data_IF_260406317711
#
_entry.id   IF_260406317711
#
_cell.length_a   1.000
_cell.length_b   1.000
_cell.length_c   1.000
_cell.angle_alpha   90.00
_cell.angle_beta   90.00
_cell.angle_gamma   90.00
#
_symmetry.space_group_name_H-M   'P 1'
#
loop_
_entity.id
_entity.type
_entity.pdbx_description
1 polymer ?
#
# COMPACT_ATOMS: atom_id res chain seq x y z
N UNK A 1 -8.89 0.73 -29.16
CA UNK A 1 -8.71 0.67 -27.91
C UNK A 1 -9.56 -0.18 -27.24
N UNK A 2 -9.09 -1.00 -26.27
CA UNK A 2 -9.68 -2.07 -25.16
C UNK A 2 -10.07 -1.01 -23.80
N UNK A 3 -10.91 -1.69 -23.23
CA UNK A 3 -11.34 -1.33 -21.64
C UNK A 3 -11.94 -2.94 -21.07
N UNK A 4 -11.22 -2.92 -19.95
CA UNK A 4 -11.38 -3.86 -18.51
C UNK A 4 -11.62 -3.24 -17.12
N UNK A 5 -12.67 -4.30 -17.06
CA UNK A 5 -13.15 -3.22 -15.84
C UNK A 5 -12.78 -4.43 -14.12
N UNK A 6 -12.49 -3.74 -13.55
CA UNK A 6 -12.41 -4.51 -12.11
C UNK A 6 -13.71 -4.83 -11.66
N UNK A 7 -13.89 -5.97 -10.70
CA UNK A 7 -14.88 -6.48 -10.53
C UNK A 7 -15.65 -6.08 -9.76
N UNK A 8 -15.61 -5.15 -8.28
CA UNK A 8 -15.97 -3.90 -8.21
C UNK A 8 -16.24 -4.98 -6.43
N UNK A 9 -15.10 -5.08 -6.23
CA UNK A 9 -15.00 -6.12 -4.70
C UNK A 9 -14.81 -4.64 -3.41
N UNK A 10 -14.89 -4.81 -2.43
CA UNK A 10 -14.56 -4.23 -1.34
C UNK A 10 -13.28 -2.74 -2.07
N UNK A 11 -13.19 -1.74 -1.74
CA UNK A 11 -11.64 -0.99 -2.06
C UNK A 11 -10.74 -1.60 -2.34
N UNK A 12 -10.34 -1.75 -0.71
CA UNK A 12 -8.87 -2.21 -0.68
C UNK A 12 -8.70 -3.22 -1.74
N UNK A 13 -9.47 -4.56 -1.85
CA UNK A 13 -9.21 -5.71 -2.74
C UNK A 13 -9.50 -5.02 -3.96
N UNK A 14 -10.03 -4.39 -4.77
CA UNK A 14 -10.52 -3.76 -5.84
C UNK A 14 -9.14 -3.08 -6.43
N UNK A 15 -8.48 -2.34 -5.30
CA UNK A 15 -6.97 -1.51 -5.32
C UNK A 15 -6.15 -2.64 -6.17
N UNK A 16 -5.90 -3.93 -5.18
CA UNK A 16 -5.28 -4.53 -5.30
C UNK A 16 -4.97 -5.82 -6.24
N UNK A 17 -6.74 -5.45 -6.86
CA UNK A 17 -6.89 -6.48 -8.25
C UNK A 17 -6.38 -5.36 -9.54
N UNK A 18 -6.46 -4.32 -9.40
CA UNK A 18 -6.12 -3.20 -10.50
C UNK A 18 -4.59 -3.02 -10.61
N UNK A 19 -4.55 -2.74 -9.42
CA UNK A 19 -2.33 -2.98 -10.14
C UNK A 19 -1.95 -4.68 -10.28
N UNK A 20 -2.71 -5.60 -9.83
CA UNK A 20 -2.40 -6.60 -10.44
C UNK A 20 -2.62 -6.84 -11.92
N UNK A 21 -3.94 -6.35 -12.38
CA UNK A 21 -3.88 -6.12 -13.34
C UNK A 21 -3.13 -4.99 -14.76
N UNK A 22 -2.80 -4.12 -13.78
CA UNK A 22 -1.34 -3.45 -14.55
C UNK A 22 -0.24 -3.51 -14.51
N UNK A 23 -0.30 -4.53 -13.11
CA UNK A 23 1.71 -5.42 -13.42
C UNK A 23 1.46 -6.14 -14.38
N UNK A 24 0.11 -6.88 -14.88
CA UNK A 24 0.29 -8.07 -15.93
C UNK A 24 0.61 -7.19 -17.61
N UNK A 25 -0.19 -6.14 -17.67
CA UNK A 25 -0.15 -5.52 -18.86
C UNK A 25 1.17 -4.62 -18.89
N UNK A 26 1.71 -4.49 -17.97
CA UNK A 26 3.21 -3.51 -18.07
C UNK A 26 4.32 -4.26 -18.15
N UNK A 27 4.07 -5.56 -17.99
CA UNK A 27 5.54 -6.54 -17.84
C UNK A 27 6.55 -6.25 -19.10
N UNK A 28 6.05 -6.40 -20.23
CA UNK A 28 6.89 -6.59 -21.60
C UNK A 28 6.92 -5.14 -22.12
N UNK A 29 6.45 -3.69 -21.21
CA UNK A 29 6.38 -2.78 -22.14
C UNK A 29 7.26 -2.01 -21.84
N UNK A 30 7.98 -1.44 -22.65
CA UNK A 30 9.40 -0.19 -22.41
C UNK A 30 8.34 1.18 -22.01
N UNK A 31 8.60 2.21 -21.18
CA UNK A 31 7.83 3.48 -20.60
C UNK A 31 7.42 3.86 -21.30
N UNK A 32 7.40 4.04 -22.52
CA UNK A 32 6.33 4.91 -23.54
C UNK A 32 5.30 3.76 -23.96
N UNK A 33 5.28 2.39 -24.17
CA UNK A 33 4.35 1.70 -24.38
C UNK A 33 3.32 1.88 -23.14
N UNK A 34 3.88 1.96 -21.68
CA UNK A 34 3.00 1.90 -20.38
C UNK A 34 2.25 3.25 -20.45
N UNK A 35 2.59 4.26 -21.19
CA UNK A 35 1.54 5.59 -21.68
C UNK A 35 0.31 5.77 -22.01
N UNK A 36 0.25 3.90 -22.85
CA UNK A 36 -1.33 3.58 -23.57
C UNK A 36 -2.20 2.84 -22.59
N UNK A 37 -2.09 2.75 -21.31
CA UNK A 37 -2.28 2.48 -20.47
C UNK A 37 -3.40 3.12 -19.41
N UNK A 38 -4.38 3.48 -19.23
CA UNK A 38 -5.03 4.31 -18.82
C UNK A 38 -5.73 3.85 -17.79
N UNK A 39 -5.83 4.53 -16.24
CA UNK A 39 -6.97 3.74 -15.24
C UNK A 39 -7.55 4.76 -14.50
N UNK A 40 -8.96 4.65 -14.42
CA UNK A 40 -9.88 5.67 -13.90
C UNK A 40 -10.25 4.47 -13.04
N UNK A 41 -10.73 5.42 -11.68
CA UNK A 41 -11.46 5.20 -10.39
C UNK A 41 -13.65 5.42 -11.42
N UNK A 42 -14.09 4.54 -11.24
CA UNK A 42 -15.40 4.79 -11.13
C UNK A 42 -16.43 4.30 -10.33
N UNK A 43 -15.87 4.78 -8.79
CA UNK A 43 -16.96 4.48 -7.69
C UNK A 43 -16.64 3.18 -7.38
N UNK A 44 -17.21 1.68 -7.41
CA UNK A 44 -16.62 0.80 -6.84
C UNK A 44 -15.84 -0.08 -7.14
N UNK A 45 -15.03 0.34 -8.37
CA UNK A 45 -14.67 -0.47 -9.48
C UNK A 45 -13.89 0.36 -10.33
N UNK A 46 -12.29 -0.12 -11.23
CA UNK A 46 -11.85 0.86 -11.97
C UNK A 46 -11.99 0.03 -13.38
N UNK A 47 -11.61 1.49 -14.28
CA UNK A 47 -12.02 1.13 -15.40
C UNK A 47 -9.95 1.03 -16.42
N UNK A 48 -9.58 0.46 -16.94
CA UNK A 48 -8.62 0.10 -17.30
C UNK A 48 -8.86 0.24 -19.00
N UNK A 49 -7.79 1.26 -19.42
CA UNK A 49 -7.92 1.75 -20.89
C UNK A 49 -6.88 1.17 -21.67
N UNK A 50 -6.83 0.69 -22.81
CA UNK A 50 -5.16 0.24 -23.13
C UNK A 50 -5.42 -0.41 -24.62
N UNK A 51 -4.12 -0.44 -25.84
CA UNK A 51 -4.26 -0.59 -26.66
C UNK A 51 -4.66 -1.77 -26.85
N UNK A 52 -5.40 -1.82 -27.90
CA UNK A 52 -5.39 -3.36 -28.63
C UNK A 52 -4.46 -3.93 -28.76
N UNK A 53 -3.23 -3.88 -29.31
CA UNK A 53 -1.94 -4.57 -29.68
C UNK A 53 -1.40 -4.58 -28.28
N UNK A 54 -1.94 -4.77 -27.64
CA UNK A 54 -1.20 -5.15 -26.23
C UNK A 54 -1.96 -6.45 -25.77
N UNK A 55 -1.27 -7.29 -25.69
CA UNK A 55 -1.88 -9.36 -25.26
C UNK A 55 -1.23 -8.79 -23.98
N UNK A 56 -2.54 -8.73 -22.98
CA UNK A 56 -2.59 -9.45 -21.87
C UNK A 56 -2.40 -11.16 -21.98
N UNK A 57 -1.12 -11.42 -20.91
CA UNK A 57 -0.29 -12.77 -20.70
C UNK A 57 -0.78 -12.66 -19.36
N UNK A 58 -1.69 -13.76 -19.38
CA UNK A 58 -1.80 -14.51 -17.51
C UNK A 58 -1.47 -15.75 -17.49
N UNK A 59 -0.55 -16.12 -18.51
CA UNK A 59 0.09 -17.32 -18.08
C UNK A 59 1.69 -17.21 -17.70
N UNK A 60 2.21 -16.28 -17.79
CA UNK A 60 3.17 -15.76 -17.12
C UNK A 60 2.19 -15.30 -15.72
N UNK A 61 1.41 -14.87 -15.26
CA UNK A 61 1.02 -13.97 -14.08
C UNK A 61 1.10 -14.82 -13.10
N UNK A 62 1.22 -16.07 -12.89
CA UNK A 62 1.34 -17.85 -11.99
C UNK A 62 2.79 -17.46 -11.55
N UNK A 63 4.23 -17.31 -12.35
CA UNK A 63 5.28 -17.05 -12.66
C UNK A 63 5.77 -16.10 -11.84
N UNK A 64 5.00 -15.06 -12.18
CA UNK A 64 5.86 -13.70 -11.48
C UNK A 64 4.81 -13.58 -9.91
N UNK A 65 3.84 -14.14 -9.77
CA UNK A 65 3.28 -14.02 -8.61
C UNK A 65 4.26 -15.07 -7.61
N UNK A 66 4.53 -16.60 -7.90
CA UNK A 66 5.45 -17.02 -6.92
C UNK A 66 7.05 -16.23 -6.97
N UNK A 67 7.38 -15.53 -8.05
CA UNK A 67 8.84 -15.06 -7.93
C UNK A 67 8.37 -14.17 -7.04
N UNK A 68 7.68 -13.00 -6.99
CA UNK A 68 7.43 -11.88 -6.05
C UNK A 68 7.42 -12.81 -4.53
N UNK A 69 6.36 -13.63 -4.52
CA UNK A 69 6.43 -13.97 -3.13
C UNK A 69 7.33 -15.17 -2.47
N UNK A 70 8.22 -15.45 -3.35
CA UNK A 70 9.72 -16.21 -2.98
C UNK A 70 10.74 -14.91 -2.78
N UNK A 71 10.68 -14.24 -3.16
CA UNK A 71 11.21 -12.36 -2.83
C UNK A 71 11.19 -12.24 -1.85
N UNK A 72 9.90 -12.00 -1.33
CA UNK A 72 9.27 -11.54 0.34
C UNK A 72 9.53 -12.43 1.13
N UNK A 73 9.63 -14.04 0.77
CA UNK A 73 10.01 -14.91 1.64
C UNK A 73 11.52 -14.82 1.79
N UNK A 74 12.33 -14.54 0.71
CA UNK A 74 14.11 -14.54 0.80
C UNK A 74 14.66 -13.57 1.66
N UNK A 75 13.73 -12.21 1.66
CA UNK A 75 13.83 -10.85 2.69
C UNK A 75 13.62 -11.87 4.05
N UNK A 76 12.38 -12.32 4.34
CA UNK A 76 11.61 -13.33 5.49
C UNK A 76 12.71 -13.75 6.12
N UNK A 77 13.38 -14.83 5.56
CA UNK A 77 14.10 -15.45 6.10
C UNK A 77 15.71 -14.90 6.05
N UNK A 78 16.28 -13.79 5.79
CA UNK A 78 17.79 -12.97 5.71
C UNK A 78 17.14 -12.12 6.94
N UNK A 79 16.07 -12.06 6.95
CA UNK A 79 15.96 -11.07 8.23
C UNK A 79 15.24 -11.38 9.58
N UNK A 80 15.25 -12.63 9.59
CA UNK A 80 14.60 -12.99 10.41
C UNK A 80 12.83 -13.02 11.00
N UNK A 81 12.01 -11.97 9.80
CA UNK A 81 10.74 -11.25 10.08
C UNK A 81 9.55 -11.79 9.06
N UNK A 82 8.50 -12.34 9.64
CA UNK A 82 7.11 -12.75 9.14
C UNK A 82 6.69 -11.96 7.93
N UNK A 83 7.19 -11.03 7.44
CA UNK A 83 6.63 -9.62 6.61
C UNK A 83 5.66 -10.24 6.63
N UNK A 84 5.22 -11.08 5.79
CA UNK A 84 3.57 -11.92 5.09
C UNK A 84 2.51 -11.50 6.46
N UNK A 85 3.21 -11.76 7.66
CA UNK A 85 2.43 -11.82 8.57
C UNK A 85 1.13 -13.28 8.51
N UNK A 86 0.18 -12.95 8.95
CA UNK A 86 -1.29 -14.10 9.04
C UNK A 86 -1.69 -14.34 7.31
N UNK A 87 -0.82 -13.87 6.34
CA UNK A 87 -1.29 -14.45 5.22
C UNK A 87 -1.21 -15.94 5.20
N UNK A 88 -1.06 -16.63 5.86
CA UNK A 88 -1.32 -17.98 6.04
C UNK A 88 -0.81 -19.15 4.83
N UNK A 89 0.47 -18.31 4.15
CA UNK A 89 0.85 -19.23 3.50
C UNK A 89 2.19 -19.81 4.30
N UNK A 90 2.30 -19.95 5.41
CA UNK A 90 2.89 -21.05 6.68
C UNK A 90 3.68 -22.13 5.85
N UNK A 91 2.85 -22.88 4.26
CA UNK A 91 3.48 -24.09 3.53
C UNK A 91 3.35 -22.96 2.52
N UNK A 92 4.62 -23.54 1.69
CA UNK A 92 4.38 -23.07 0.18
C UNK A 92 4.10 -23.89 -0.58
N UNK A 93 3.61 -25.17 -0.34
CA UNK A 93 3.03 -25.31 -1.12
C UNK A 93 1.56 -25.74 -0.95
N UNK A 94 0.98 -24.72 -0.10
CA UNK A 94 -0.88 -24.02 -0.14
C UNK A 94 -0.46 -22.76 -1.16
N UNK A 95 0.44 -21.83 -1.32
CA UNK A 95 0.73 -21.38 -1.95
C UNK A 95 0.86 -21.69 -3.43
N UNK A 96 1.42 -22.89 -3.95
CA UNK A 96 1.95 -23.36 -5.04
C UNK A 96 0.67 -23.83 -5.54
N UNK A 97 -0.93 -24.84 -4.94
CA UNK A 97 -2.01 -25.17 -4.75
C UNK A 97 -2.27 -24.29 -5.38
N UNK A 98 -2.75 -23.16 -4.77
CA UNK A 98 -3.58 -22.16 -4.87
C UNK A 98 -3.17 -21.00 -6.17
N UNK A 99 -2.22 -20.60 -6.11
CA UNK A 99 -1.65 -20.22 -7.73
C UNK A 99 -2.14 -21.05 -8.93
N UNK A 100 -1.83 -22.65 -8.61
CA UNK A 100 -1.64 -23.73 -9.78
C UNK A 100 -2.83 -23.32 -10.41
N UNK A 101 -4.14 -23.33 -9.14
CA UNK A 101 -5.39 -24.08 -9.97
C UNK A 101 -5.98 -22.21 -10.51
N UNK A 102 -5.25 -21.07 -10.13
CA UNK A 102 -5.46 -19.61 -10.87
C UNK A 102 -5.02 -19.78 -12.21
N UNK A 103 -4.27 -20.74 -12.67
CA UNK A 103 -3.24 -20.50 -13.72
C UNK A 103 -4.16 -21.48 -15.14
N UNK A 104 -5.41 -21.95 -14.91
CA UNK A 104 -5.99 -22.71 -15.32
C UNK A 104 -7.10 -21.90 -16.60
N UNK A 105 -6.90 -20.54 -16.40
CA UNK A 105 -7.35 -19.08 -17.02
C UNK A 105 -6.47 -18.74 -17.80
N UNK A 106 -6.61 -18.98 -19.21
CA UNK A 106 -5.75 -18.22 -20.27
C UNK A 106 -5.89 -16.72 -20.60
N UNK A 107 -7.56 -16.30 -21.08
CA UNK A 107 -7.72 -14.96 -21.43
C UNK A 107 -8.09 -14.27 -19.95
N UNK A 108 -7.90 -13.43 -20.14
CA UNK A 108 -8.80 -12.22 -18.71
C UNK A 108 -10.30 -11.71 -19.33
N UNK A 109 -10.41 -11.73 -20.68
CA UNK A 109 -11.47 -11.04 -21.20
C UNK A 109 -12.81 -12.18 -21.17
N UNK A 110 -12.20 -13.72 -20.71
CA UNK A 110 -13.35 -14.99 -20.28
C UNK A 110 -13.82 -14.72 -19.21
N UNK A 111 -13.24 -13.23 -18.12
CA UNK A 111 -13.50 -13.18 -16.86
C UNK A 111 -14.15 -12.02 -16.20
N UNK A 112 -13.60 -11.13 -16.92
CA UNK A 112 -13.69 -9.78 -16.66
C UNK A 112 -14.67 -9.35 -18.10
N UNK A 113 -15.49 -8.09 -18.06
CA UNK A 113 -16.03 -7.58 -19.08
C UNK A 113 -15.83 -6.18 -19.84
N UNK A 114 -15.23 -6.91 -20.88
CA UNK A 114 -14.52 -5.57 -21.99
C UNK A 114 -15.64 -4.61 -22.38
N UNK A 115 -17.19 -4.74 -22.04
CA UNK A 115 -18.49 -3.66 -22.14
C UNK A 115 -18.47 -3.29 -20.91
N UNK A 116 -18.85 -1.99 -20.44
CA UNK A 116 -19.25 -1.06 -19.45
C UNK A 116 -20.50 -2.10 -18.93
N UNK A 117 -20.71 -2.85 -17.92
CA UNK A 117 -21.99 -2.93 -17.07
C UNK A 117 -22.50 -1.71 -16.87
N UNK A 118 -24.05 -1.33 -17.39
CA UNK A 118 -24.98 -0.51 -17.33
C UNK A 118 -25.24 -0.85 -15.85
N UNK A 119 -25.69 0.28 -14.23
CA UNK A 119 -25.34 -0.44 -13.32
C UNK A 119 -26.72 -1.13 -12.79
N UNK A 120 -27.43 -1.68 -13.49
CA UNK A 120 -28.88 -2.59 -12.71
C UNK A 120 -28.94 -4.07 -12.62
N UNK A 121 -28.12 -4.20 -13.18
CA UNK A 121 -27.78 -6.05 -13.00
C UNK A 121 -26.56 -6.40 -12.19
N UNK A 122 -27.59 -7.05 -10.68
CA UNK A 122 -26.76 -7.40 -10.11
C UNK A 122 -25.93 -8.69 -9.51
N UNK A 123 -25.95 -9.29 -11.16
CA UNK A 123 -25.13 -10.66 -11.43
C UNK A 123 -23.77 -10.19 -10.84
N UNK A 124 -23.54 -11.62 -10.25
CA UNK A 124 -21.96 -11.77 -9.66
C UNK A 124 -20.76 -11.18 -11.31
N UNK A 125 -19.75 -10.18 -10.82
CA UNK A 125 -18.91 -9.37 -11.55
C UNK A 125 -18.01 -10.73 -12.42
N UNK A 126 -18.01 -11.79 -11.57
CA UNK A 126 -17.20 -12.64 -12.39
C UNK A 126 -18.19 -14.18 -13.16
N UNK A 127 -17.98 -14.07 -14.04
CA UNK A 127 -18.42 -15.31 -14.89
C UNK A 127 -18.43 -16.60 -14.58
N UNK A 128 -17.69 -16.97 -13.51
CA UNK A 128 -17.02 -18.26 -13.22
C UNK A 128 -18.70 -18.59 -11.99
N UNK A 129 -19.29 -19.76 -12.53
CA UNK A 129 -20.16 -19.88 -11.43
C UNK A 129 -19.51 -20.45 -10.11
N UNK A 130 -20.30 -20.33 -9.00
CA UNK A 130 -19.84 -20.49 -7.15
C UNK A 130 -19.09 -21.86 -7.24
N UNK A 131 -19.29 -22.90 -8.04
CA UNK A 131 -18.90 -24.24 -7.28
C UNK A 131 -17.14 -23.86 -7.39
N UNK A 132 -16.55 -22.65 -8.15
CA UNK A 132 -15.09 -22.73 -8.06
C UNK A 132 -15.14 -21.42 -7.25
N UNK A 133 -15.53 -20.60 -6.53
CA UNK A 133 -14.96 -19.67 -5.30
C UNK A 133 -14.48 -20.08 -4.29
N UNK A 134 -13.57 -19.18 -4.22
CA UNK A 134 -12.06 -19.72 -3.50
C UNK A 134 -12.23 -18.54 -2.09
N UNK A 135 -12.11 -18.78 -0.52
CA UNK A 135 -11.85 -18.21 0.57
C UNK A 135 -10.71 -17.18 0.36
N UNK A 136 -11.11 -15.87 -0.07
CA UNK A 136 -9.72 -15.19 0.53
C UNK A 136 -9.01 -15.17 1.95
N UNK A 137 -8.13 -15.61 1.59
CA UNK A 137 -6.98 -15.26 2.65
C UNK A 137 -5.97 -14.86 2.90
N UNK A 138 -5.96 -13.31 1.66
CA UNK A 138 -5.33 -12.28 1.89
C UNK A 138 -6.14 -11.35 3.02
N UNK A 139 -5.60 -10.32 3.14
CA UNK A 139 -5.59 -9.54 4.49
C UNK A 139 -6.26 -7.93 4.37
N UNK A 140 -7.15 -8.55 2.86
CA UNK A 140 -8.21 -7.72 2.37
C UNK A 140 -9.40 -7.48 3.31
N UNK A 141 -9.63 -8.15 4.08
CA UNK A 141 -10.83 -8.34 4.90
C UNK A 141 -11.02 -7.48 6.15
N UNK A 142 -11.27 -6.21 5.97
CA UNK A 142 -10.87 -5.21 7.01
C UNK A 142 -12.81 -4.86 7.02
N UNK A 143 -13.09 -5.02 5.61
CA UNK A 143 -14.09 -4.21 5.19
C UNK A 143 -15.45 -5.61 5.32
N UNK A 144 -15.00 -6.25 5.55
CA UNK A 144 -16.41 -7.53 5.91
C UNK A 144 -16.49 -8.35 6.76
N UNK A 145 -15.92 -7.90 8.02
CA UNK A 145 -15.97 -8.15 9.48
C UNK A 145 -15.69 -9.45 10.02
N UNK A 146 -14.79 -9.86 8.61
CA UNK A 146 -13.55 -11.30 9.82
C UNK A 146 -12.83 -10.94 10.92
N UNK A 147 -13.04 -9.71 11.14
CA UNK A 147 -11.62 -9.34 11.44
C UNK A 147 -11.81 -8.51 12.97
N UNK A 148 -12.93 -7.99 12.70
CA UNK A 148 -13.44 -6.26 13.68
C UNK A 148 -13.98 -7.39 14.57
N UNK A 149 -12.87 -7.61 15.99
CA UNK A 149 -13.04 -7.70 17.56
C UNK A 149 -13.41 -6.35 18.45
N UNK A 150 -14.75 -5.66 18.58
CA UNK A 150 -15.00 -5.12 19.34
C UNK A 150 -14.21 -5.52 20.59
N UNK A 151 -13.39 -4.34 21.53
CA UNK A 151 -13.34 -4.01 23.16
C UNK A 151 -14.68 -4.72 23.75
N UNK A 152 -14.29 -5.70 24.56
CA UNK A 152 -15.19 -6.33 25.85
C UNK A 152 -16.42 -5.18 26.30
N UNK A 153 -15.76 -4.18 26.57
CA UNK A 153 -17.11 -2.87 27.09
C UNK A 153 -18.35 -2.67 26.61
N UNK A 154 -18.85 -3.00 25.27
CA UNK A 154 -19.94 -2.45 24.86
C UNK A 154 -20.84 -3.95 24.44
N UNK A 155 -20.95 -5.24 24.48
CA UNK A 155 -21.85 -6.29 24.80
C UNK A 155 -22.63 -6.04 23.14
N UNK A 156 -21.96 -5.61 22.42
CA UNK A 156 -22.90 -5.70 21.25
C UNK A 156 -22.23 -7.33 20.50
N UNK A 157 -23.30 -8.12 19.75
CA UNK A 157 -22.81 -9.14 19.07
C UNK A 157 -22.04 -9.24 18.06
N UNK A 158 -21.08 -10.62 18.43
CA UNK A 158 -19.79 -10.55 17.11
C UNK A 158 -20.43 -10.83 16.24
N UNK A 159 -20.07 -10.28 14.77
CA UNK A 159 -20.48 -10.49 13.96
C UNK A 159 -19.43 -11.98 12.84
N UNK A 160 -20.19 -12.92 13.02
CA UNK A 160 -19.36 -14.09 12.59
C UNK A 160 -18.62 -14.18 11.46
N UNK A 161 -17.24 -14.53 11.69
CA UNK A 161 -16.40 -14.53 10.85
C UNK A 161 -16.74 -14.82 9.27
N UNK A 162 -17.52 -14.14 8.35
CA UNK A 162 -17.95 -14.39 7.17
C UNK A 162 -16.74 -14.93 6.36
N UNK A 163 -16.86 -15.60 5.53
CA UNK A 163 -15.63 -16.43 4.66
C UNK A 163 -15.91 -15.78 3.41
N UNK A 164 -15.05 -14.61 2.65
CA UNK A 164 -15.18 -13.73 1.54
C UNK A 164 -14.90 -14.93 0.55
N UNK A 165 -16.25 -15.09 -0.56
CA UNK A 165 -15.75 -16.22 -1.42
C UNK A 165 -14.92 -15.30 -2.72
N UNK A 166 -13.48 -15.13 -3.43
CA UNK A 166 -13.76 -14.84 -4.57
C UNK A 166 -13.13 -15.74 -5.45
N UNK A 167 -13.26 -14.92 -7.11
CA UNK A 167 -12.44 -15.91 -8.03
C UNK A 167 -11.12 -16.00 -7.78
N UNK A 168 -10.61 -17.45 -8.25
CA UNK A 168 -9.41 -17.74 -8.32
C UNK A 168 -8.19 -16.76 -9.23
N UNK A 169 -8.72 -15.65 -10.50
CA UNK A 169 -8.06 -15.05 -10.82
C UNK A 169 -7.91 -13.70 -10.20
N UNK A 170 -9.23 -13.37 -9.54
CA UNK A 170 -9.41 -11.95 -9.26
C UNK A 170 -8.47 -12.03 -7.39
N UNK A 171 -8.34 -13.10 -6.85
CA UNK A 171 -7.51 -13.10 -6.04
C UNK A 171 -6.11 -13.48 -6.56
N UNK A 172 -5.71 -13.88 -7.49
CA UNK A 172 -3.73 -13.87 -8.24
C UNK A 172 -3.73 -12.28 -8.56
N UNK A 173 -4.90 -11.84 -8.95
CA UNK A 173 -4.05 -10.00 -9.51
C UNK A 173 -4.25 -9.72 -8.15
N UNK A 174 -4.92 -9.48 -7.02
CA UNK A 174 -4.83 -9.29 -5.61
C UNK A 174 -3.44 -9.55 -4.74
N UNK A 175 -3.18 -10.77 -5.25
CA UNK A 175 -2.30 -11.23 -5.07
C UNK A 175 -0.73 -10.26 -5.26
N UNK A 176 -0.60 -10.64 -6.90
CA UNK A 176 0.07 -9.94 -7.46
C UNK A 176 0.40 -8.20 -7.25
N UNK A 177 -0.95 -7.93 -7.09
CA UNK A 177 -0.93 -5.92 -6.36
C UNK A 177 -0.57 -5.85 -5.07
N UNK A 178 -0.80 -6.70 -4.05
CA UNK A 178 -0.35 -6.49 -2.63
C UNK A 178 1.07 -6.98 -2.74
N UNK A 179 1.88 -7.87 -3.14
CA UNK A 179 3.50 -8.31 -3.41
C UNK A 179 4.18 -7.22 -3.98
N UNK A 180 3.25 -6.72 -5.01
CA UNK A 180 4.81 -5.31 -5.84
C UNK A 180 4.09 -4.21 -5.25
N UNK A 181 3.36 -3.60 -5.24
CA UNK A 181 2.14 -2.41 -5.03
C UNK A 181 2.11 -1.88 -3.62
N UNK A 182 2.40 -3.16 -2.48
CA UNK A 182 1.86 -2.90 -0.89
C UNK A 182 3.24 -2.32 -0.47
N UNK A 183 3.34 -1.50 0.80
CA UNK A 183 4.43 -0.89 1.43
C UNK A 183 3.40 -1.90 3.07
N UNK A 184 4.94 -3.01 3.65
CA UNK A 184 4.51 -3.91 5.22
C UNK A 184 5.36 -3.16 6.03
N UNK A 185 5.15 -2.94 6.47
CA UNK A 185 5.68 -3.15 8.40
C UNK A 185 5.83 -3.61 9.16
N UNK A 186 6.07 -4.62 9.73
CA UNK A 186 6.21 -5.51 11.09
C UNK A 186 6.37 -4.62 12.17
N UNK A 187 5.42 -4.94 12.97
CA UNK A 187 5.17 -4.36 14.23
C UNK A 187 5.20 -5.08 15.56
N UNK A 188 7.00 -5.54 16.49
CA UNK A 188 6.62 -5.80 17.63
C UNK A 188 5.92 -5.61 18.33
N UNK A 189 5.45 -5.96 19.31
CA UNK A 189 5.30 -5.40 21.03
C UNK A 189 5.80 -6.86 22.04
N UNK A 190 5.58 -6.33 22.81
CA UNK A 190 5.91 -7.27 24.21
C UNK A 190 4.62 -8.62 24.00
N UNK A 191 3.96 -8.32 23.84
CA UNK A 191 2.51 -9.29 24.18
C UNK A 191 2.00 -9.70 22.09
N UNK A 192 2.48 -8.98 21.45
CA UNK A 192 1.91 -9.25 19.81
C UNK A 192 2.80 -8.75 19.09
N UNK A 193 2.28 -9.63 17.63
CA UNK A 193 3.10 -8.90 16.20
C UNK A 193 2.08 -8.47 15.92
N UNK A 194 2.31 -7.35 14.77
CA UNK A 194 1.40 -6.82 14.20
C UNK A 194 1.78 -6.28 12.61
N UNK A 195 1.30 -5.77 11.66
CA UNK A 195 1.67 -5.66 10.37
C UNK A 195 0.76 -4.70 10.06
N UNK A 196 1.61 -3.47 9.08
CA UNK A 196 1.04 -2.22 9.06
C UNK A 196 0.86 -2.59 7.22
N UNK A 197 -0.37 -2.70 6.79
CA UNK A 197 -0.32 -3.26 5.43
C UNK A 197 -0.30 -1.47 4.88
N UNK A 198 0.01 -1.21 4.02
CA UNK A 198 -0.37 0.25 3.35
C UNK A 198 0.00 0.45 1.90
N UNK A 199 -1.02 1.03 1.10
CA UNK A 199 -1.32 1.27 -0.61
C UNK A 199 -1.92 2.09 -1.23
N UNK A 200 -1.20 2.98 -2.15
CA UNK A 200 -1.87 4.08 -2.62
C UNK A 200 -2.57 3.91 -3.05
N UNK A 201 -3.99 4.39 -3.47
CA UNK A 201 -4.98 4.54 -4.36
C UNK A 201 -4.98 5.68 -5.03
N UNK A 202 -5.22 5.76 -6.57
CA UNK A 202 -5.37 6.79 -7.32
C UNK A 202 -7.07 7.02 -7.63
N UNK A 203 -7.28 8.30 -6.83
CA UNK A 203 -9.15 8.91 -7.08
C UNK A 203 -9.05 9.53 -8.78
N UNK A 204 -7.82 10.04 -9.35
CA UNK A 204 -8.23 10.53 -10.93
C UNK A 204 -7.58 9.17 -12.02
N UNK A 205 -7.99 9.94 -13.16
CA UNK A 205 -7.31 9.14 -14.42
C UNK A 205 -6.16 9.16 -14.24
N UNK A 206 -5.13 7.90 -14.13
CA UNK A 206 -3.72 8.22 -14.70
C UNK A 206 -2.97 7.08 -15.50
N UNK A 207 -2.17 7.35 -16.25
CA UNK A 207 -1.00 6.54 -17.13
C UNK A 207 -0.04 5.20 -15.97
N UNK A 208 -0.66 4.43 -16.76
CA UNK A 208 0.61 3.23 -16.06
C UNK A 208 1.94 3.46 -15.60
N UNK A 209 2.39 4.47 -16.13
CA UNK A 209 3.81 5.04 -16.58
C UNK A 209 3.66 5.62 -14.55
N UNK A 210 2.71 6.69 -14.65
CA UNK A 210 2.73 7.28 -13.04
C UNK A 210 2.40 6.31 -12.05
N UNK A 211 2.05 5.50 -12.35
CA UNK A 211 1.80 4.14 -11.56
C UNK A 211 2.78 3.60 -11.03
N UNK A 212 3.96 3.83 -12.35
CA UNK A 212 4.74 2.92 -12.06
C UNK A 212 6.12 3.64 -11.14
N UNK A 213 5.62 5.19 -11.09
CA UNK A 213 6.37 6.16 -10.07
C UNK A 213 6.37 5.71 -8.18
N UNK A 214 4.45 4.80 -8.07
CA UNK A 214 4.43 4.50 -6.97
C UNK A 214 4.86 2.90 -6.92
N UNK A 215 5.62 2.31 -7.89
CA UNK A 215 5.94 0.98 -7.77
C UNK A 215 7.78 1.49 -7.52
N UNK A 216 8.26 2.11 -7.72
CA UNK A 216 9.83 2.83 -7.49
C UNK A 216 9.77 2.95 -6.34
N UNK A 217 9.17 4.11 -5.48
CA UNK A 217 8.77 4.64 -4.28
C UNK A 217 8.70 3.19 -3.81
N UNK A 218 7.76 2.31 -3.80
CA UNK A 218 7.12 0.86 -2.92
C UNK A 218 8.47 0.06 -2.63
N UNK A 219 9.43 0.27 -3.91
CA UNK A 219 10.75 -0.92 -3.93
C UNK A 219 11.71 0.27 -3.13
N UNK A 220 11.89 1.20 -3.23
CA UNK A 220 13.03 1.91 -2.49
C UNK A 220 12.23 2.12 -0.99
N UNK A 221 11.18 2.58 -0.40
CA UNK A 221 10.81 2.58 1.00
C UNK A 221 10.83 0.90 1.28
N UNK A 222 10.65 -0.53 0.16
CA UNK A 222 10.84 -1.24 1.15
C UNK A 222 12.12 -1.86 1.43
N UNK A 223 13.18 -1.09 0.62
CA UNK A 223 14.74 -1.26 0.39
C UNK A 223 15.21 -0.91 2.25
N UNK A 224 14.64 0.52 1.79
CA UNK A 224 15.13 1.46 3.32
C UNK A 224 14.40 1.07 4.82
N UNK A 225 13.00 0.57 4.59
CA UNK A 225 12.43 0.07 5.91
C UNK A 225 12.44 -1.34 5.88
N UNK A 226 12.77 -2.26 5.17
CA UNK A 226 13.65 -3.86 5.39
C UNK A 226 14.72 -3.82 5.50
N UNK A 227 15.77 -2.72 5.60
CA UNK A 227 17.05 -3.40 6.02
C UNK A 227 17.49 -2.76 7.17
N UNK A 228 16.14 -2.54 8.20
CA UNK A 228 16.38 -2.14 10.01
C UNK A 228 15.00 -2.54 10.50
N UNK A 229 13.69 -3.38 10.25
CA UNK A 229 12.53 -3.31 10.36
C UNK A 229 12.62 -4.30 11.72
N UNK A 230 13.96 -4.41 12.26
CA UNK A 230 14.13 -4.69 13.65
C UNK A 230 13.78 -4.07 15.09
N UNK A 231 12.43 -4.34 15.27
CA UNK A 231 12.16 -4.36 16.86
C UNK A 231 11.48 -2.11 16.07
N UNK A 232 10.34 -1.67 15.57
CA UNK A 232 9.59 -0.66 16.27
C UNK A 232 8.66 -0.77 17.18
N UNK A 233 9.12 -0.34 18.20
CA UNK A 233 7.74 -0.06 19.50
C UNK A 233 6.86 0.66 18.79
N UNK A 234 5.37 0.73 19.22
CA UNK A 234 3.87 1.15 18.32
C UNK A 234 3.87 1.93 17.95
N UNK A 235 4.13 1.90 15.92
CA UNK A 235 4.06 2.86 15.70
C UNK A 235 2.46 3.59 15.35
N UNK A 236 2.38 4.70 15.18
CA UNK A 236 1.36 5.71 15.00
C UNK A 236 0.90 5.31 13.26
N UNK A 237 -0.36 5.06 13.49
CA UNK A 237 -0.42 4.97 11.51
C UNK A 237 -0.36 5.85 10.69
N UNK A 238 -0.41 7.15 11.27
CA UNK A 238 -0.17 8.37 10.69
C UNK A 238 1.17 8.66 10.28
N UNK A 239 2.26 7.94 10.92
CA UNK A 239 3.37 8.36 10.23
C UNK A 239 4.01 7.34 9.56
N UNK A 240 3.01 6.35 8.57
CA UNK A 240 3.25 5.40 7.93
C UNK A 240 3.66 6.21 6.49
N UNK A 241 2.52 6.80 6.37
CA UNK A 241 2.78 7.53 4.78
C UNK A 241 3.90 8.31 4.94
N UNK A 242 4.51 9.17 5.82
CA UNK A 242 5.80 9.89 5.90
C UNK A 242 6.81 8.97 5.71
N UNK A 243 6.74 7.94 6.55
CA UNK A 243 7.72 6.87 6.26
C UNK A 243 7.82 5.83 4.87
N UNK A 244 6.84 6.10 3.97
CA UNK A 244 6.64 5.30 2.77
C UNK A 244 7.43 6.73 1.99
N UNK A 245 7.20 7.70 1.70
CA UNK A 245 6.81 8.82 1.16
C UNK A 245 8.08 9.67 1.46
N UNK A 246 9.09 9.85 2.10
CA UNK A 246 10.26 10.50 2.44
C UNK A 246 11.54 10.36 1.76
N UNK A 247 11.54 8.82 1.11
CA UNK A 247 12.11 8.68 -0.25
C UNK A 247 12.21 8.73 -1.26
N UNK A 248 11.05 9.09 -1.57
CA UNK A 248 11.14 10.16 -3.19
C UNK A 248 11.53 11.09 -3.54
N UNK A 249 12.40 10.98 -4.77
CA UNK A 249 12.61 12.44 -5.50
C UNK A 249 11.13 13.51 -4.88
N UNK A 250 12.01 14.72 -4.84
CA UNK A 250 11.00 15.58 -5.17
C UNK A 250 10.45 15.83 -6.27
N UNK A 251 10.78 15.38 -7.30
CA UNK A 251 10.12 15.81 -8.69
C UNK A 251 8.71 14.42 -8.40
N UNK A 252 9.34 12.84 -7.85
CA UNK A 252 8.47 12.08 -8.11
C UNK A 252 7.37 12.36 -7.26
N UNK A 253 7.53 12.85 -5.98
CA UNK A 253 6.41 13.77 -5.25
C UNK A 253 5.63 13.91 -5.86
N UNK A 254 5.95 15.45 -6.32
CA UNK A 254 5.28 16.18 -7.11
C UNK A 254 4.22 15.61 -8.08
N UNK A 255 4.76 14.85 -9.07
CA UNK A 255 4.19 14.48 -9.94
C UNK A 255 2.73 13.43 -9.30
N UNK A 256 3.36 12.65 -8.37
CA UNK A 256 2.42 11.73 -7.14
C UNK A 256 0.70 12.98 -6.99
N UNK A 257 1.16 14.43 -6.51
CA UNK A 257 0.66 15.04 -5.47
C UNK A 257 -0.63 15.55 -6.42
N UNK A 258 -0.35 15.22 -7.87
CA UNK A 258 -1.00 15.72 -9.19
C UNK A 258 -2.39 14.73 -9.21
N UNK A 259 -2.23 13.42 -8.53
CA UNK A 259 -2.97 12.48 -8.84
C UNK A 259 -4.08 12.00 -7.74
N UNK A 260 -3.89 13.41 -6.57
CA UNK A 260 -5.07 13.44 -5.51
C UNK A 260 -5.02 11.39 -4.59
N UNK A 261 -4.08 11.06 -4.69
CA UNK A 261 -3.58 10.05 -4.10
C UNK A 261 -4.44 9.55 -2.59
N UNK A 262 -5.02 8.66 -2.65
CA UNK A 262 -5.52 8.48 -1.33
C UNK A 262 -4.51 7.56 -0.50
N UNK A 263 -4.04 7.73 0.17
CA UNK A 263 -3.24 6.55 0.89
C UNK A 263 -4.19 5.92 1.72
N UNK A 264 -4.30 4.21 2.06
CA UNK A 264 -4.82 3.27 2.19
C UNK A 264 -4.02 2.89 3.45
N UNK A 265 -3.80 2.54 4.98
CA UNK A 265 -3.02 1.97 6.00
C UNK A 265 -4.24 1.30 6.73
N UNK A 266 -4.04 -0.41 7.04
CA UNK A 266 -4.25 -0.79 8.44
C UNK A 266 -3.14 -1.94 8.55
N UNK A 267 -3.94 -1.97 10.23
CA UNK A 267 -3.08 -2.88 11.27
C UNK A 267 -3.58 -4.29 11.08
N UNK A 268 -2.96 -5.21 10.98
CA UNK A 268 -3.38 -6.49 11.21
C UNK A 268 -2.16 -7.42 12.48
N UNK A 269 -3.49 -7.44 13.60
CA UNK A 269 -2.56 -8.19 14.55
C UNK A 269 -3.13 -9.35 14.86
N UNK A 270 -1.95 -10.33 15.41
CA UNK A 270 -1.94 -11.76 15.94
C UNK A 270 -2.12 -11.73 16.83
N UNK A 271 -3.53 -11.56 17.78
CA UNK A 271 -3.40 -12.11 19.12
C UNK A 271 -4.01 -13.26 19.36
N UNK A 272 -3.45 -14.24 19.63
CA UNK A 272 -3.78 -15.98 20.14
C UNK A 272 -4.09 -16.43 19.14
N UNK A 273 -5.18 -17.28 18.51
CA UNK A 273 -5.22 -18.24 17.09
C UNK A 273 -5.62 -17.63 15.94
N UNK A 274 -5.96 -16.10 16.49
CA UNK A 274 -7.06 -15.47 14.62
C UNK A 274 -5.99 -14.04 14.45
N UNK A 275 -5.57 -14.15 13.27
CA UNK A 275 -5.55 -12.74 12.99
C UNK A 275 -6.65 -11.72 13.24
N UNK A 276 -6.73 -10.32 13.62
CA UNK A 276 -7.40 -9.14 13.67
C UNK A 276 -7.03 -7.95 13.35
N UNK A 277 -7.95 -7.52 12.37
CA UNK A 277 -7.60 -6.05 11.75
C UNK A 277 -8.35 -4.66 13.03
N UNK A 278 -6.80 -4.49 13.33
CA UNK A 278 -6.91 -3.32 14.63
C UNK A 278 -7.28 -2.00 14.43
N UNK A 279 -7.05 -1.86 13.27
CA UNK A 279 -7.33 -0.28 12.06
C UNK A 279 -7.38 0.08 10.53
N UNK A 280 -8.12 1.05 10.62
CA UNK A 280 -7.96 0.44 9.23
C UNK A 280 -7.89 2.28 8.80
N UNK A 281 -7.46 2.99 8.12
CA UNK A 281 -7.19 4.10 8.15
C UNK A 281 -7.07 5.10 6.36
N UNK A 282 -7.80 5.81 6.37
CA UNK A 282 -7.65 6.68 4.61
C UNK A 282 -7.25 8.21 4.81
N UNK A 283 -5.97 8.27 4.40
CA UNK A 283 -4.94 10.16 4.40
C UNK A 283 -5.06 10.61 3.16
N UNK A 284 -5.51 11.59 2.96
CA UNK A 284 -5.46 12.52 1.47
C UNK A 284 -3.54 12.83 1.87
N UNK A 285 -2.69 12.32 0.77
CA UNK A 285 -1.67 12.31 1.13
C UNK A 285 -0.98 13.82 0.16
N UNK A 286 -2.27 14.16 -0.60
CA UNK A 286 -1.61 15.41 -1.18
C UNK A 286 -0.60 16.50 -0.75
N UNK A 287 -1.00 16.98 0.47
CA UNK A 287 -0.44 17.79 1.46
C UNK A 287 1.15 17.43 1.62
N UNK A 288 0.94 16.09 2.01
CA UNK A 288 2.63 15.43 2.36
C UNK A 288 3.24 15.59 1.12
N UNK A 289 3.21 14.90 0.01
CA UNK A 289 3.79 14.95 -1.26
C UNK A 289 4.06 16.47 -1.31
N UNK A 290 3.44 17.15 -1.69
CA UNK A 290 4.18 18.72 -1.84
C UNK A 290 4.35 19.18 -0.84
N UNK A 291 4.85 18.77 0.23
CA UNK A 291 5.67 19.14 1.26
C UNK A 291 6.92 18.59 1.11
N UNK A 292 6.84 16.90 1.13
CA UNK A 292 8.16 16.50 0.61
C UNK A 292 8.92 17.11 -0.59
N UNK A 293 8.06 17.52 -1.69
CA UNK A 293 8.64 17.80 -2.99
C UNK A 293 9.51 19.61 -2.52
N UNK A 294 9.03 19.95 -1.77
CA UNK A 294 9.42 21.41 -0.95
C UNK A 294 10.57 21.44 -0.85
N UNK A 295 10.22 20.31 0.74
CA UNK A 295 11.37 20.32 1.75
C UNK A 295 12.67 19.70 1.22
N UNK A 296 12.78 18.78 0.52
CA UNK A 296 13.86 18.06 -0.58
C UNK A 296 14.32 18.77 -1.14
N UNK A 297 14.08 19.80 -2.07
CA UNK A 297 14.19 20.64 -2.85
C UNK A 297 15.06 22.14 -2.64
N UNK A 298 14.97 22.28 -0.91
CA UNK A 298 15.36 22.77 0.17
C UNK A 298 16.75 22.64 0.50
N UNK A 299 16.30 21.81 1.55
CA UNK A 299 17.31 20.29 2.13
C UNK A 299 17.22 19.56 1.70
N UNK A 300 18.43 18.95 1.14
CA UNK A 300 19.20 17.85 0.37
C UNK A 300 19.13 17.01 1.64
N UNK A 301 19.32 17.12 2.87
CA UNK A 301 19.64 16.49 4.35
C UNK A 301 18.10 15.79 5.08
N UNK A 302 17.01 16.10 4.22
CA UNK A 302 16.13 16.30 5.15
C UNK A 302 15.66 14.19 5.15
N UNK A 303 16.01 13.54 4.22
CA UNK A 303 16.11 12.17 3.48
C UNK A 303 16.57 11.18 5.14
N UNK A 304 18.20 11.95 5.39
CA UNK A 304 19.39 11.77 6.28
C UNK A 304 18.48 12.07 7.74
N UNK A 305 17.57 12.91 7.70
CA UNK A 305 17.15 13.70 9.28
C UNK A 305 15.67 12.59 9.19
N UNK A 306 15.17 12.05 8.25
CA UNK A 306 14.17 11.39 8.87
C UNK A 306 14.35 9.99 9.00
N UNK A 307 15.92 9.19 8.09
CA UNK A 307 16.49 8.16 8.41
C UNK A 307 17.23 8.04 9.83
N UNK A 308 17.88 9.35 10.65
CA UNK A 308 18.04 9.22 11.85
C UNK A 308 17.18 9.09 13.04
N UNK A 309 16.02 9.77 12.79
CA UNK A 309 14.58 9.61 13.93
C UNK A 309 14.25 8.32 13.90
N UNK A 310 13.77 7.29 12.42
CA UNK A 310 13.56 6.47 12.02
C UNK A 310 14.44 5.06 13.07
N UNK A 311 15.78 5.54 12.74
CA UNK A 311 16.80 4.25 13.40
C UNK A 311 16.44 4.70 14.95
N UNK A 312 15.78 5.19 15.53
CA UNK A 312 15.69 5.92 16.93
C UNK A 312 14.53 5.78 17.47
N UNK A 313 13.06 5.22 16.74
CA UNK A 313 12.00 5.49 16.82
C UNK A 313 11.32 5.22 18.00
N UNK A 314 11.88 5.01 18.89
CA UNK A 314 11.69 4.52 20.28
C UNK A 314 11.83 5.63 21.14
N UNK A 315 12.81 6.32 20.58
CA UNK A 315 12.97 7.55 21.57
C UNK A 315 12.24 9.00 20.47
N UNK A 316 11.87 9.19 19.40
CA UNK A 316 11.95 10.29 18.16
C UNK A 316 10.72 9.94 17.91
N UNK A 317 9.61 9.04 18.36
CA UNK A 317 8.61 8.90 17.57
C UNK A 317 7.41 9.91 17.81
N UNK A 318 7.41 10.92 18.56
CA UNK A 318 6.61 12.17 18.55
C UNK A 318 7.00 13.14 17.90
N UNK A 319 7.78 13.26 17.64
CA UNK A 319 9.19 13.87 16.29
C UNK A 319 8.21 13.72 14.83
N UNK A 320 8.02 12.51 14.73
CA UNK A 320 8.05 11.90 13.51
C UNK A 320 6.69 12.08 13.71
N UNK A 321 6.08 12.15 14.70
CA UNK A 321 4.07 12.35 14.64
C UNK A 321 4.00 13.68 14.26
N UNK A 322 4.66 14.42 14.95
CA UNK A 322 4.13 16.03 14.61
C UNK A 322 4.80 16.19 13.20
N UNK A 323 5.64 16.11 12.86
CA UNK A 323 6.04 16.38 11.30
C UNK A 323 4.91 15.59 10.31
N UNK A 324 4.96 14.26 10.74
CA UNK A 324 3.83 13.67 9.84
C UNK A 324 2.16 14.12 9.80
N UNK A 325 1.11 14.71 10.74
CA UNK A 325 0.14 15.47 11.20
C UNK A 325 0.72 16.70 10.76
N UNK A 326 1.74 17.36 10.67
CA UNK A 326 1.87 18.78 10.01
C UNK A 326 1.78 19.03 8.90
N UNK A 327 2.98 17.60 7.95
CA UNK A 327 2.71 17.66 6.24
C UNK A 327 1.25 16.90 6.33
N UNK A 328 0.74 16.52 6.58
CA UNK A 328 -0.59 15.78 6.37
C UNK A 328 -1.72 17.06 6.15
N UNK A 329 -2.03 17.67 7.34
CA UNK A 329 -3.05 18.49 7.73
C UNK A 329 -2.86 20.43 7.67
N UNK A 330 -1.52 20.42 7.03
CA UNK A 330 -0.85 21.98 7.34
C UNK A 330 -0.87 22.30 8.52
N UNK A 331 -0.81 21.74 9.04
CA UNK A 331 -0.64 22.33 10.67
C UNK A 331 1.05 22.95 10.87
N UNK A 332 0.91 24.04 10.62
CA UNK A 332 2.27 24.79 11.31
C UNK A 332 2.48 24.59 12.92
N UNK A 333 2.07 24.95 13.74
CA UNK A 333 2.38 24.48 14.98
C UNK A 333 3.08 23.10 15.35
N UNK A 334 2.42 21.59 14.77
CA UNK A 334 2.61 20.80 14.62
C UNK A 334 4.21 20.51 13.91
N UNK A 335 4.46 21.32 12.95
CA UNK A 335 6.06 21.67 12.16
C UNK A 335 6.61 22.60 13.71
N UNK A 336 6.05 23.16 14.33
CA UNK A 336 7.35 24.10 15.35
C UNK A 336 7.67 22.67 16.17
N UNK A 337 6.55 22.12 17.01
CA UNK A 337 6.77 20.96 17.82
C UNK A 337 7.62 19.94 17.24
N UNK A 338 7.60 19.54 16.19
CA UNK A 338 8.84 19.00 15.37
C UNK A 338 10.40 19.17 15.53
N UNK A 339 10.50 20.83 15.62
CA UNK A 339 11.70 21.36 15.19
C UNK A 339 12.27 21.08 16.69
N UNK A 340 11.19 21.77 17.72
CA UNK A 340 11.99 22.06 19.35
C UNK A 340 12.66 20.48 19.55
N UNK A 341 11.66 19.05 19.22
CA UNK A 341 12.25 17.81 19.45
C UNK A 341 13.51 17.88 18.31
N UNK A 342 13.76 18.27 17.57
CA UNK A 342 14.57 17.70 16.44
C UNK A 342 16.04 18.38 17.43
N UNK A 343 15.71 19.73 17.75
CA UNK A 343 16.96 20.57 18.79
C UNK A 343 16.86 19.88 19.58
N UNK A 344 15.95 19.36 20.31
CA UNK A 344 16.46 18.52 21.55
C UNK A 344 17.13 17.14 21.31
N UNK A 345 17.13 16.90 20.63
CA UNK A 345 17.80 14.93 19.99
C UNK A 345 18.91 15.19 19.52
N UNK A 346 19.14 16.52 18.45
CA UNK A 346 20.58 17.33 18.68
C UNK A 346 21.70 16.96 20.26
N UNK A 347 20.95 17.49 20.44
CA UNK A 347 21.65 17.59 21.86
C UNK A 347 21.73 16.12 22.66
N UNK A 348 21.18 15.59 22.57
CA UNK A 348 21.02 13.58 22.53
C UNK A 348 22.27 13.37 21.69
N UNK A 349 22.91 13.60 20.54
CA UNK A 349 23.86 12.81 19.91
C UNK A 349 23.11 12.14 18.90
N UNK A 350 21.74 12.10 19.05
CA UNK A 350 21.36 11.63 18.00
C UNK A 350 21.08 12.74 16.26
N UNK A 351 21.91 12.32 15.04
CA UNK A 351 22.68 13.33 14.20
C UNK A 351 21.30 13.24 13.15
N UNK A 352 20.11 14.41 13.97
CA UNK A 352 19.23 15.62 13.21
C UNK A 352 20.06 16.20 12.77
N UNK A 353 19.79 16.64 11.55
CA UNK A 353 19.92 18.14 11.75
C UNK A 353 19.08 19.07 11.58
N UNK A 354 19.27 20.53 12.33
CA UNK A 354 18.33 21.36 12.53
C UNK A 354 18.03 21.73 10.92
N UNK A 355 16.68 22.00 11.01
CA UNK A 355 16.36 23.11 9.26
C UNK A 355 17.43 24.44 9.58
N UNK A 356 17.96 24.92 8.74
CA UNK A 356 18.58 26.69 8.27
C UNK A 356 17.42 27.44 8.45
N UNK A 357 17.17 28.67 9.25
CA UNK A 357 16.61 29.75 8.80
C UNK A 357 15.72 29.72 7.65
N UNK A 358 16.07 29.51 6.76
CA UNK A 358 15.98 29.83 5.20
C UNK A 358 14.95 28.53 5.13
N UNK A 359 15.26 27.37 5.30
CA UNK A 359 14.94 26.04 4.92
C UNK A 359 13.55 26.10 6.01
N UNK A 360 13.09 26.76 7.20
CA UNK A 360 11.97 27.00 8.18
C UNK A 360 11.24 27.80 7.50
N UNK A 361 11.71 28.98 6.97
CA UNK A 361 10.62 30.05 5.98
C UNK A 361 10.29 29.24 4.82
N UNK A 362 10.93 28.58 3.89
CA UNK A 362 10.37 27.97 2.99
C UNK A 362 9.06 26.88 3.72
N UNK A 363 9.17 25.93 4.23
CA UNK A 363 8.30 25.54 4.60
C UNK A 363 7.61 26.22 5.55
N UNK A 364 7.54 27.46 6.20
CA UNK A 364 6.38 28.31 6.55
C UNK A 364 5.39 28.51 5.45
N UNK A 365 6.08 28.92 4.64
CA UNK A 365 5.40 29.63 2.87
C UNK A 365 4.88 28.78 2.37
N UNK A 366 5.32 27.27 2.88
CA UNK A 366 4.31 26.28 1.84
C UNK A 366 2.85 25.88 3.39
N UNK A 367 3.33 25.92 4.31
CA UNK A 367 2.05 26.02 5.17
C UNK A 367 0.57 27.39 4.70
N UNK A 368 1.50 28.33 4.38
CA UNK A 368 0.10 30.06 4.36
C UNK A 368 -0.06 29.84 2.36
N UNK A 369 0.34 28.37 1.90
CA UNK A 369 -0.10 28.52 0.18
C UNK A 369 -1.61 27.36 0.27
#
# INVERSE_FOLDING_TARGET
>A
MMKIYTPGHPSILETYIMYGIISALSRNLMPDEQKQIRVSAKGLFYEIEYSEELQIDCSSLYDSVLKAYNSVRDVEKFQGVGLLGPLGFQNEEKVIEFVSQAATVKDISEVYSLVPRESSERESPCKLHERRLRTAQIPIAPMLGKYYSKHEASGVSIPKAMQYKICPLCLLFALEGLLKYSTIFQVLSERSTSWIYSQLKPSITCGADELNYLLIQNRLSKKAVARRAKFMNEIPEIVVPLLVFYVADSHVAMELSKLEPEFISYRLEVAGKAPAIRSYNTYNVKPLLEFISTIKSTNPEFESTIDALRINIDRCIDALTFLSISALVRDIDKFYNFLRLCSTYYGQKIKVRIPSEEEIHTAIKWFYK
#
